data_IF_938464073530
#
_entry.id   IF_938464073530
#
_cell.length_a   1.000
_cell.length_b   1.000
_cell.length_c   1.000
_cell.angle_alpha   90.00
_cell.angle_beta   90.00
_cell.angle_gamma   90.00
#
_symmetry.space_group_name_H-M   'P 1'
#
loop_
_entity.id
_entity.type
_entity.pdbx_description
1 polymer ?
#
# COMPACT_ATOMS: atom_id res chain seq x y z
N UNK A 1 -25.17 10.85 -49.63
CA UNK A 1 -23.42 10.69 -49.14
C UNK A 1 -22.74 11.82 -48.03
N UNK A 2 -22.06 11.02 -47.76
CA UNK A 2 -21.11 10.25 -46.74
C UNK A 2 -20.96 10.36 -44.75
N UNK A 3 -21.77 9.54 -44.30
CA UNK A 3 -20.71 9.58 -42.55
C UNK A 3 -19.33 9.23 -43.28
N UNK A 4 -18.66 10.17 -42.49
CA UNK A 4 -17.05 9.68 -42.07
C UNK A 4 -16.77 9.44 -41.33
N UNK A 5 -17.07 7.81 -40.28
CA UNK A 5 -16.52 7.62 -39.03
C UNK A 5 -15.16 7.58 -39.38
N UNK A 6 -14.22 8.29 -38.60
CA UNK A 6 -13.12 8.68 -38.42
C UNK A 6 -12.83 7.03 -37.41
N UNK A 7 -11.95 6.21 -37.78
CA UNK A 7 -11.34 5.10 -36.97
C UNK A 7 -10.66 5.39 -36.27
N UNK A 8 -10.40 4.84 -34.99
CA UNK A 8 -9.55 4.79 -34.60
C UNK A 8 -8.65 3.27 -34.01
N UNK A 9 -6.98 3.35 -34.12
CA UNK A 9 -6.80 1.83 -34.76
C UNK A 9 -6.09 1.87 -32.94
N UNK A 10 -6.75 0.62 -32.93
CA UNK A 10 -5.97 0.11 -31.26
C UNK A 10 -6.65 -1.36 -31.07
N UNK A 11 -6.70 -2.04 -31.91
CA UNK A 11 -7.26 -3.67 -31.86
C UNK A 11 -6.04 -4.52 -32.36
N UNK A 12 -5.18 -3.91 -32.75
CA UNK A 12 -3.94 -5.00 -33.95
C UNK A 12 -2.57 -5.33 -32.20
N UNK A 13 -2.67 -4.95 -31.06
CA UNK A 13 -1.10 -4.97 -30.02
C UNK A 13 -1.61 -5.92 -29.37
N UNK A 14 -2.57 -6.00 -28.86
CA UNK A 14 -3.20 -7.23 -27.93
C UNK A 14 -3.11 -8.42 -28.55
N UNK A 15 -4.17 -8.56 -29.44
CA UNK A 15 -4.22 -9.99 -30.07
C UNK A 15 -3.09 -11.42 -30.14
N UNK A 16 -1.67 -10.53 -29.91
CA UNK A 16 0.11 -11.10 -30.62
C UNK A 16 0.44 -11.91 -29.15
N UNK A 17 -0.24 -10.94 -27.34
CA UNK A 17 0.59 -11.87 -26.70
C UNK A 17 -0.60 -12.73 -25.91
N UNK A 18 -1.39 -13.37 -26.39
CA UNK A 18 -1.94 -14.29 -25.49
C UNK A 18 -1.98 -15.74 -26.07
N UNK A 19 -1.61 -16.02 -26.93
CA UNK A 19 -1.45 -17.40 -27.75
C UNK A 19 -1.01 -18.69 -26.93
N UNK A 20 -0.72 -18.78 -25.59
CA UNK A 20 0.40 -19.30 -24.55
C UNK A 20 -0.62 -19.86 -23.78
N UNK A 21 -2.02 -19.30 -23.49
CA UNK A 21 -1.94 -19.81 -21.96
C UNK A 21 -2.87 -20.75 -21.73
N UNK A 22 -2.74 -22.11 -21.00
CA UNK A 22 -3.76 -23.09 -21.32
C UNK A 22 -5.26 -22.60 -20.82
N UNK A 23 -6.28 -23.71 -21.01
CA UNK A 23 -7.32 -23.50 -21.66
C UNK A 23 -8.40 -23.37 -20.82
N UNK A 24 -7.39 -24.06 -19.35
CA UNK A 24 -8.43 -23.87 -18.05
C UNK A 24 -7.87 -22.63 -17.02
N UNK A 25 -7.61 -20.97 -17.77
CA UNK A 25 -7.34 -20.14 -17.55
C UNK A 25 -8.94 -19.33 -16.50
N UNK A 26 -8.92 -19.60 -15.14
CA UNK A 26 -9.90 -19.28 -14.44
C UNK A 26 -10.45 -17.76 -15.23
N UNK A 27 -11.30 -17.40 -15.75
CA UNK A 27 -12.37 -15.85 -16.14
C UNK A 27 -12.29 -14.81 -14.98
N UNK A 28 -10.95 -14.37 -14.39
CA UNK A 28 -10.83 -13.34 -13.54
C UNK A 28 -12.50 -11.98 -14.13
N UNK A 29 -13.64 -12.65 -13.57
CA UNK A 29 -14.39 -11.27 -13.88
C UNK A 29 -13.84 -10.21 -12.66
N UNK A 30 -13.89 -9.71 -13.28
CA UNK A 30 -13.25 -7.96 -12.42
C UNK A 30 -11.87 -7.70 -12.09
N UNK A 31 -11.37 -6.95 -13.14
CA UNK A 31 -10.04 -6.42 -12.69
C UNK A 31 -10.38 -4.77 -12.25
N UNK A 32 -10.78 -4.84 -10.71
CA UNK A 32 -10.91 -3.24 -10.16
C UNK A 32 -9.74 -2.39 -10.47
N UNK A 33 -9.55 -1.15 -10.86
CA UNK A 33 -9.11 -0.15 -11.61
C UNK A 33 -7.18 -0.28 -10.90
N UNK A 34 -7.32 -0.99 -9.84
CA UNK A 34 -6.13 -1.13 -9.13
C UNK A 34 -5.92 -3.03 -8.92
N UNK A 35 -4.54 -3.48 -8.88
CA UNK A 35 -4.51 -4.49 -8.86
C UNK A 35 -3.99 -5.45 -7.24
N UNK A 36 -4.04 -6.23 -6.62
CA UNK A 36 -4.21 -6.46 -5.51
C UNK A 36 -2.59 -6.10 -5.16
N UNK A 37 -2.58 -5.24 -3.58
CA UNK A 37 -1.22 -4.88 -3.30
C UNK A 37 -0.77 -6.35 -2.40
N UNK A 38 0.55 -6.60 -2.82
CA UNK A 38 1.49 -7.42 -2.58
C UNK A 38 2.06 -7.30 -1.63
N UNK A 39 2.14 -8.05 -0.37
CA UNK A 39 3.02 -7.91 1.03
C UNK A 39 3.64 -9.11 0.69
N UNK A 40 4.97 -9.03 0.44
CA UNK A 40 6.21 -10.53 0.83
C UNK A 40 7.27 -10.51 1.85
N UNK A 41 7.30 -11.02 2.97
CA UNK A 41 8.14 -11.56 3.58
C UNK A 41 8.42 -12.80 3.27
N UNK A 42 9.66 -12.80 2.10
CA UNK A 42 10.93 -14.00 1.74
C UNK A 42 11.52 -14.58 2.60
N UNK A 43 11.93 -14.31 3.87
CA UNK A 43 12.82 -14.96 4.94
C UNK A 43 11.58 -15.97 5.47
N UNK A 44 10.54 -15.57 5.61
CA UNK A 44 9.71 -16.49 6.13
C UNK A 44 8.45 -17.07 5.26
N UNK A 45 9.13 -17.39 3.78
CA UNK A 45 8.02 -17.91 2.69
C UNK A 45 6.86 -17.31 2.64
N UNK A 46 6.59 -16.03 3.18
CA UNK A 46 4.85 -15.65 2.96
C UNK A 46 4.93 -14.67 2.27
N UNK A 47 3.82 -14.88 1.17
CA UNK A 47 3.37 -14.01 0.31
C UNK A 47 1.24 -13.59 0.70
N UNK A 48 1.36 -12.47 0.88
CA UNK A 48 0.04 -11.88 0.99
C UNK A 48 -0.52 -11.14 0.15
N UNK A 49 -1.27 -11.58 -0.74
CA UNK A 49 -2.23 -10.86 -1.80
C UNK A 49 -3.39 -10.61 -1.18
N UNK A 50 -3.42 -8.75 -1.12
CA UNK A 50 -4.38 -7.87 -0.03
C UNK A 50 -5.08 -7.44 -1.62
N UNK A 51 -6.56 -8.02 -1.94
CA UNK A 51 -7.65 -7.91 -2.57
C UNK A 51 -8.42 -6.30 -1.61
N UNK A 52 -7.63 -5.60 -1.76
CA UNK A 52 -7.74 -4.12 0.17
C UNK A 52 -8.30 -3.30 -0.76
N UNK A 53 -8.67 -3.15 -1.99
CA UNK A 53 -9.14 -1.47 -2.60
C UNK A 53 -10.53 -1.52 -2.12
N UNK A 54 -11.68 -1.53 -0.89
CA UNK A 54 -12.49 -1.60 -0.74
C UNK A 54 -12.69 0.10 0.16
N UNK A 55 -13.26 0.70 -0.49
CA UNK A 55 -14.08 2.42 -0.25
C UNK A 55 -13.68 2.49 1.24
N UNK A 56 -14.39 1.69 2.06
CA UNK A 56 -14.12 2.04 3.32
C UNK A 56 -12.38 1.87 4.03
N UNK A 57 -11.83 1.26 3.75
CA UNK A 57 -10.13 0.98 4.11
C UNK A 57 -9.75 2.41 3.06
N UNK A 58 -9.88 2.22 2.07
CA UNK A 58 -8.92 3.70 1.64
C UNK A 58 -9.69 4.73 2.11
N UNK A 59 -10.73 5.16 2.95
CA UNK A 59 -11.41 6.14 3.49
C UNK A 59 -10.58 6.56 4.88
N UNK A 60 -10.40 5.36 5.45
CA UNK A 60 -9.76 5.31 6.75
C UNK A 60 -8.94 5.48 6.89
N UNK A 61 -7.82 4.91 5.83
CA UNK A 61 -6.64 5.33 5.37
C UNK A 61 -6.15 7.09 5.27
N UNK A 62 -6.96 7.40 4.42
CA UNK A 62 -6.96 8.71 3.76
C UNK A 62 -7.05 9.96 5.44
N UNK A 63 -8.44 9.59 5.38
CA UNK A 63 -8.78 10.53 6.68
C UNK A 63 -7.47 10.53 8.10
N UNK A 64 -6.93 9.38 8.24
CA UNK A 64 -6.15 9.35 9.20
C UNK A 64 -4.60 10.00 8.21
N UNK A 65 -4.60 9.83 7.52
CA UNK A 65 -3.32 10.54 6.78
C UNK A 65 -3.57 12.47 6.52
N UNK A 66 -4.73 12.45 6.31
CA UNK A 66 -5.11 13.99 6.23
C UNK A 66 -4.74 14.48 8.09
N UNK A 67 -5.39 13.91 8.81
CA UNK A 67 -4.89 13.77 10.25
C UNK A 67 -3.33 14.31 10.73
N UNK A 68 -2.75 13.34 9.94
CA UNK A 68 -1.26 13.53 10.15
C UNK A 68 -0.50 14.99 9.32
N UNK A 69 -0.91 14.66 7.92
CA UNK A 69 -0.74 15.79 7.38
C UNK A 69 -1.28 17.45 7.94
N UNK A 70 -2.13 17.32 8.53
CA UNK A 70 -2.35 18.56 9.32
C UNK A 70 -1.49 18.88 10.43
N UNK A 71 -1.10 18.11 11.09
CA UNK A 71 -0.20 18.11 12.30
C UNK A 71 1.17 18.55 11.79
N UNK A 72 1.84 18.07 10.79
CA UNK A 72 3.42 18.12 9.98
C UNK A 72 2.81 20.02 9.94
N UNK A 73 1.84 20.42 8.96
CA UNK A 73 1.79 21.35 8.62
C UNK A 73 1.33 22.30 9.96
N UNK A 74 0.64 22.04 11.02
CA UNK A 74 0.78 23.56 12.27
C UNK A 74 1.85 23.17 12.67
N UNK A 75 3.05 22.36 12.80
CA UNK A 75 4.22 22.52 13.42
C UNK A 75 5.27 23.14 13.00
N UNK A 76 4.75 23.54 11.53
CA UNK A 76 5.92 24.25 10.47
C UNK A 76 7.01 23.14 9.51
N UNK A 77 6.64 21.98 9.46
CA UNK A 77 7.70 21.02 8.98
C UNK A 77 7.07 20.73 7.62
N UNK A 78 6.36 21.51 7.36
CA UNK A 78 5.64 21.06 5.62
C UNK A 78 6.41 21.19 4.54
N UNK A 79 8.08 22.04 4.25
CA UNK A 79 8.87 21.60 3.76
C UNK A 79 10.25 20.89 4.14
N UNK A 80 9.92 20.06 4.76
CA UNK A 80 11.39 19.14 5.71
C UNK A 80 10.61 17.72 5.98
N UNK A 81 9.02 17.22 5.64
CA UNK A 81 8.39 16.41 5.75
C UNK A 81 7.64 16.10 4.55
N UNK A 82 8.22 15.25 3.94
CA UNK A 82 7.48 14.67 2.39
C UNK A 82 6.45 13.18 2.81
N UNK A 83 5.10 13.42 2.55
CA UNK A 83 4.16 12.69 1.89
C UNK A 83 4.40 12.08 1.01
N UNK A 84 4.84 10.71 1.25
CA UNK A 84 5.76 9.94 -0.35
C UNK A 84 4.32 9.05 -0.54
N UNK A 85 3.13 9.13 0.10
CA UNK A 85 1.73 8.58 -0.27
C UNK A 85 1.77 6.41 0.07
N UNK A 86 1.98 6.18 -1.22
CA UNK A 86 1.64 4.32 -1.58
C UNK A 86 2.98 3.93 -1.99
N UNK A 87 3.92 4.44 -2.10
CA UNK A 87 4.99 4.40 -3.00
C UNK A 87 5.96 2.99 -2.70
N UNK A 88 5.91 1.90 -3.37
CA UNK A 88 6.73 0.38 -3.27
C UNK A 88 7.71 1.12 -2.09
N UNK A 89 8.35 -0.05 -1.51
CA UNK A 89 9.27 -0.06 -1.16
C UNK A 89 9.71 -1.51 -0.96
N UNK A 90 11.05 -2.10 -0.86
CA UNK A 90 11.94 -2.96 -1.07
C UNK A 90 12.85 -2.88 -0.18
N UNK A 91 13.27 -3.76 0.74
CA UNK A 91 14.34 -3.74 1.71
C UNK A 91 15.89 -4.00 0.65
N UNK A 92 16.96 -3.73 1.37
CA UNK A 92 18.85 -3.65 1.15
C UNK A 92 18.76 -5.19 0.62
N UNK A 93 17.96 -6.26 1.31
CA UNK A 93 18.54 -7.63 1.47
C UNK A 93 16.93 -8.17 0.21
N UNK A 94 16.49 -7.44 -0.05
CA UNK A 94 14.92 -7.77 -1.04
C UNK A 94 14.00 -8.85 -0.68
N UNK A 95 14.12 -9.09 0.66
CA UNK A 95 13.36 -9.90 1.63
C UNK A 95 11.66 -9.21 2.11
N UNK A 96 11.90 -8.12 2.35
CA UNK A 96 10.78 -7.11 2.70
C UNK A 96 10.33 -6.25 1.42
N UNK A 97 9.27 -6.33 0.68
CA UNK A 97 8.61 -5.79 -0.10
C UNK A 97 7.30 -5.33 0.16
N UNK A 98 6.73 -3.74 -0.11
CA UNK A 98 5.20 -3.25 0.83
C UNK A 98 5.57 -2.09 0.05
N UNK A 99 4.26 -1.66 -0.09
CA UNK A 99 3.15 -0.62 -0.23
C UNK A 99 2.71 -0.14 0.61
N UNK A 100 3.17 0.88 1.49
CA UNK A 100 2.28 1.72 2.79
C UNK A 100 0.94 2.08 2.04
N UNK A 101 0.02 2.46 3.43
CA UNK A 101 -0.93 3.03 3.16
C UNK A 101 -0.63 4.66 3.08
N UNK A 102 0.26 4.98 4.35
CA UNK A 102 0.80 6.29 3.97
C UNK A 102 2.08 5.96 4.69
N UNK A 103 2.57 7.11 3.94
CA UNK A 103 4.28 7.18 4.58
C UNK A 103 4.82 8.74 3.98
N UNK A 104 5.71 8.98 5.32
CA UNK A 104 6.48 10.20 5.67
C UNK A 104 7.68 10.21 5.69
N UNK A 105 8.68 10.87 5.02
CA UNK A 105 9.90 11.01 5.01
C UNK A 105 10.60 12.16 4.99
N UNK A 106 11.61 12.78 5.62
CA UNK A 106 12.13 13.88 5.55
C UNK A 106 13.03 14.10 3.98
N UNK A 107 12.82 15.43 3.56
CA UNK A 107 12.85 15.17 2.12
C UNK A 107 14.50 14.93 1.68
N UNK A 108 15.86 14.51 2.25
CA UNK A 108 16.88 13.96 2.08
C UNK A 108 16.72 12.46 1.95
N UNK A 109 15.83 11.64 2.34
CA UNK A 109 15.84 9.96 2.78
C UNK A 109 14.70 9.41 2.13
N UNK A 110 15.24 8.10 1.01
CA UNK A 110 14.08 7.44 0.27
C UNK A 110 13.65 6.77 1.34
N UNK A 111 14.13 6.03 2.52
CA UNK A 111 12.93 5.32 3.06
C UNK A 111 12.29 5.69 3.98
N UNK A 112 10.87 5.78 4.59
CA UNK A 112 10.06 6.17 5.22
C UNK A 112 10.81 6.20 6.64
N UNK A 113 10.55 7.27 7.22
CA UNK A 113 10.99 7.65 8.72
C UNK A 113 9.84 7.25 9.80
N UNK A 114 8.59 7.48 8.86
CA UNK A 114 7.00 6.69 10.00
C UNK A 114 5.93 6.52 8.07
N UNK A 115 5.28 5.67 9.04
CA UNK A 115 4.87 4.47 8.15
C UNK A 115 3.39 4.62 8.66
N UNK A 116 2.30 4.19 7.96
CA UNK A 116 0.80 3.98 8.59
C UNK A 116 0.49 2.86 7.57
N UNK A 117 -0.65 2.10 8.35
CA UNK A 117 -0.83 0.72 8.32
C UNK A 117 -2.62 0.69 8.36
N UNK A 118 -3.67 0.55 7.25
CA UNK A 118 -4.72 0.52 8.15
C UNK A 118 -5.13 -1.00 7.69
N UNK A 119 -6.13 -1.32 8.72
CA UNK A 119 -6.70 -2.63 8.38
C UNK A 119 -8.26 -2.88 8.69
N UNK A 120 -8.98 -3.15 7.61
CA UNK A 120 -10.61 -3.45 7.38
C UNK A 120 -10.79 -4.51 7.83
N UNK A 121 -10.36 -5.67 7.32
CA UNK A 121 -10.73 -7.07 7.73
C UNK A 121 -9.22 -8.02 8.31
N UNK A 122 -8.44 -6.67 8.02
CA UNK A 122 -6.97 -8.02 8.49
C UNK A 122 -6.81 -7.59 10.11
N UNK A 123 -6.32 -8.97 10.67
CA UNK A 123 -6.46 -9.01 12.10
C UNK A 123 -4.90 -8.19 12.50
N UNK A 124 -5.26 -8.16 14.19
CA UNK A 124 -3.76 -7.30 14.41
C UNK A 124 -2.86 -8.22 14.58
N UNK A 125 -2.49 -9.24 14.84
CA UNK A 125 -1.38 -9.89 14.49
C UNK A 125 -0.90 -9.55 12.87
N UNK A 126 -1.56 -9.46 11.93
CA UNK A 126 -1.08 -8.75 10.25
C UNK A 126 -0.35 -7.82 10.42
N UNK A 127 -1.27 -6.82 11.44
CA UNK A 127 -0.72 -5.39 11.41
C UNK A 127 0.51 -5.37 12.20
N UNK A 128 0.36 -6.36 13.15
CA UNK A 128 1.78 -6.44 13.55
C UNK A 128 2.89 -7.21 13.11
N UNK A 129 2.88 -7.82 12.42
CA UNK A 129 3.98 -8.43 11.14
C UNK A 129 4.19 -6.83 10.15
N UNK A 130 3.22 -6.37 9.73
CA UNK A 130 3.48 -5.13 9.07
C UNK A 130 4.44 -4.14 9.69
N UNK A 131 3.98 -3.76 10.78
CA UNK A 131 4.87 -2.80 11.60
C UNK A 131 6.09 -3.30 12.00
N UNK A 132 5.83 -4.34 12.19
CA UNK A 132 7.57 -5.52 12.48
C UNK A 132 8.34 -5.30 10.94
N UNK A 133 7.83 -5.19 9.88
CA UNK A 133 8.55 -5.26 8.45
C UNK A 133 9.16 -4.10 8.64
N UNK A 134 8.28 -2.99 8.56
CA UNK A 134 8.53 -1.09 8.65
C UNK A 134 10.01 -1.37 9.44
N UNK A 135 10.10 -2.26 10.67
CA UNK A 135 11.07 -0.95 11.85
C UNK A 135 12.42 -2.40 11.42
N UNK A 136 12.07 -3.74 11.06
CA UNK A 136 13.15 -4.75 11.44
C UNK A 136 14.01 -4.94 10.23
N UNK A 137 13.24 -4.35 8.95
CA UNK A 137 13.63 -4.74 7.10
C UNK A 137 15.18 -4.21 7.51
N UNK A 138 16.01 -4.73 6.69
CA UNK A 138 17.04 -4.54 6.10
C UNK A 138 17.07 -3.68 5.35
N UNK A 139 18.10 -2.58 5.93
CA UNK A 139 18.20 -0.73 5.48
C UNK A 139 17.14 -0.01 5.95
N UNK A 140 16.15 -0.44 7.20
CA UNK A 140 15.14 0.34 7.21
C UNK A 140 16.04 1.77 8.10
N UNK A 141 15.22 2.62 8.00
CA UNK A 141 14.96 4.20 8.47
C UNK A 141 13.64 4.08 9.60
N UNK A 142 13.10 3.24 9.21
CA UNK A 142 11.46 3.60 9.72
C UNK A 142 12.17 3.80 11.86
N UNK A 143 11.52 4.48 12.25
CA UNK A 143 11.51 5.06 13.54
C UNK A 143 10.07 4.70 14.44
N UNK A 144 8.89 4.78 13.77
CA UNK A 144 7.54 4.88 14.19
C UNK A 144 6.76 4.39 13.29
N UNK A 145 5.60 3.28 13.45
CA UNK A 145 4.56 3.14 12.60
C UNK A 145 3.26 3.10 13.71
N UNK A 146 2.23 3.21 13.09
CA UNK A 146 1.21 3.57 13.32
C UNK A 146 0.23 2.36 13.09
N UNK A 147 -0.61 1.79 13.16
CA UNK A 147 -1.19 0.73 12.83
C UNK A 147 -2.53 0.85 12.82
N UNK A 148 -3.68 1.28 12.50
CA UNK A 148 -5.08 1.83 11.94
C UNK A 148 -6.22 0.64 12.10
N UNK A 149 -7.00 -0.38 13.27
CA UNK A 149 -7.35 -1.45 13.07
C UNK A 149 -8.88 -0.78 13.07
N UNK A 150 -10.01 -1.19 12.19
CA UNK A 150 -11.14 -0.42 12.20
C UNK A 150 -12.24 -1.85 12.29
N UNK A 151 -12.67 -2.04 13.51
CA UNK A 151 -13.44 -2.76 13.60
C UNK A 151 -15.18 -2.39 13.15
N UNK A 152 -15.75 -3.01 12.40
CA UNK A 152 -17.20 -2.11 11.64
C UNK A 152 -18.48 -2.86 12.72
N UNK A 153 -18.32 -4.00 13.18
CA UNK A 153 -18.88 -4.67 14.29
C UNK A 153 -18.93 -4.05 15.33
N UNK A 154 -18.26 -4.09 16.07
CA UNK A 154 -17.97 -3.26 17.26
C UNK A 154 -18.11 -1.68 17.12
N UNK A 155 -18.28 -1.07 16.28
CA UNK A 155 -17.93 0.02 16.11
C UNK A 155 -16.67 1.02 16.55
N UNK A 156 -15.57 0.07 16.64
CA UNK A 156 -14.19 0.75 17.35
C UNK A 156 -13.18 0.87 16.06
N UNK A 157 -12.64 1.80 16.81
CA UNK A 157 -11.26 2.03 15.90
C UNK A 157 -10.38 1.87 16.74
N UNK A 158 -8.87 0.98 16.53
CA UNK A 158 -7.90 0.62 17.62
C UNK A 158 -6.73 0.97 16.58
N UNK A 159 -5.97 2.53 17.51
CA UNK A 159 -4.61 3.09 17.22
C UNK A 159 -3.43 2.53 17.57
N UNK A 160 -2.55 1.99 17.50
CA UNK A 160 -1.48 1.35 17.77
C UNK A 160 -0.17 2.08 17.73
N UNK A 161 0.79 2.46 18.22
CA UNK A 161 2.16 2.84 18.28
C UNK A 161 3.12 1.58 17.63
N UNK A 162 3.95 1.54 17.29
CA UNK A 162 5.14 0.67 17.06
C UNK A 162 6.36 1.60 16.79
N UNK A 163 7.25 1.53 17.98
CA UNK A 163 8.68 2.05 17.31
C UNK A 163 9.93 0.96 17.94
N UNK A 164 11.24 1.31 17.09
CA UNK A 164 11.88 0.33 17.52
C UNK A 164 12.56 0.81 18.74
N UNK A 165 12.84 0.34 19.74
CA UNK A 165 13.65 0.93 20.87
C UNK A 165 15.20 0.57 20.79
N UNK A 166 16.08 1.73 20.43
CA UNK A 166 17.33 1.78 19.89
C UNK A 166 17.94 1.59 21.49
#
# INVERSE_FOLDING_TARGET
MSSQDRETPQDGVLSRLLSGLPEETPQIKFYPDKGPKVTADLQEGVLVLEIMALLPHERAAQEFQRSIDFRILTMGLWSEILNNGTSRITSLDQRFIKEPDASFTPYNINWPTFTMEAGLSENKAKLAIDAKGWLESAGSKTEGVITVKVDRNALEITLTRWEWKK
#
